data_IF_914682455512
#
_entry.id   IF_914682455512
#
_cell.length_a   1.000
_cell.length_b   1.000
_cell.length_c   1.000
_cell.angle_alpha   90.00
_cell.angle_beta   90.00
_cell.angle_gamma   90.00
#
_symmetry.space_group_name_H-M   'P 1'
#
loop_
_entity.id
_entity.type
_entity.pdbx_description
1 polymer ?
#
# COMPACT_ATOMS: atom_id res chain seq x y z
N UNK A 1 11.07 18.29 -18.43
CA UNK A 1 10.72 16.83 -18.80
C UNK A 1 9.59 16.18 -17.18
N UNK A 2 9.05 16.48 -17.17
CA UNK A 2 8.27 15.16 -15.69
C UNK A 2 7.93 13.74 -16.38
N UNK A 3 8.71 12.96 -15.72
CA UNK A 3 8.87 11.58 -16.27
C UNK A 3 7.46 10.92 -15.24
N UNK A 4 7.24 9.74 -16.59
CA UNK A 4 5.68 9.57 -15.47
C UNK A 4 5.92 8.86 -14.49
N UNK A 5 6.86 8.49 -13.80
CA UNK A 5 7.30 7.78 -12.75
C UNK A 5 6.85 8.99 -11.88
N UNK A 6 7.09 10.07 -12.01
CA UNK A 6 6.64 11.46 -11.38
C UNK A 6 5.43 11.66 -11.27
N UNK A 7 4.30 11.60 -12.54
CA UNK A 7 3.07 11.47 -12.60
C UNK A 7 2.54 10.43 -11.42
N UNK A 8 3.11 9.33 -11.93
CA UNK A 8 2.49 8.70 -10.86
C UNK A 8 2.66 8.22 -9.23
N UNK A 9 3.88 9.34 -9.37
CA UNK A 9 4.70 9.30 -7.89
C UNK A 9 3.21 10.64 -6.90
N UNK A 10 3.07 11.39 -7.77
CA UNK A 10 2.29 12.00 -7.56
C UNK A 10 0.49 11.75 -7.09
N UNK A 11 0.24 11.50 -8.45
CA UNK A 11 -1.04 10.41 -8.05
C UNK A 11 -1.34 9.97 -6.92
N UNK A 12 -0.27 8.56 -6.47
CA UNK A 12 -0.25 7.82 -5.53
C UNK A 12 0.22 8.40 -4.49
N UNK A 13 0.78 9.50 -4.12
CA UNK A 13 1.03 10.36 -2.91
C UNK A 13 -0.07 10.74 -2.48
N UNK A 14 -0.82 11.33 -3.33
CA UNK A 14 -2.42 11.93 -2.56
C UNK A 14 -3.32 10.79 -1.98
N UNK A 15 -3.60 9.79 -2.92
CA UNK A 15 -3.72 8.42 -2.44
C UNK A 15 -3.46 8.08 -0.48
N UNK A 16 -2.11 7.94 -1.29
CA UNK A 16 -1.82 8.05 0.34
C UNK A 16 -1.46 9.04 1.55
N UNK A 17 -1.95 9.98 1.24
CA UNK A 17 -2.32 10.88 2.25
C UNK A 17 -3.82 10.73 3.65
N UNK A 18 -4.88 10.16 2.99
CA UNK A 18 -6.21 9.99 3.00
C UNK A 18 -5.90 8.41 4.53
N UNK A 19 -5.06 8.11 4.29
CA UNK A 19 -4.24 6.41 4.85
C UNK A 19 -3.04 6.35 5.18
N UNK A 20 -2.97 7.75 5.79
CA UNK A 20 -1.01 8.06 6.35
C UNK A 20 -1.32 7.40 7.89
N UNK A 21 -1.90 8.48 8.49
CA UNK A 21 -2.31 7.37 9.76
C UNK A 21 -2.61 5.88 10.02
N UNK A 22 -3.19 5.34 9.04
CA UNK A 22 -3.45 3.74 8.80
C UNK A 22 -1.82 3.27 8.90
N UNK A 23 -1.27 3.80 7.56
CA UNK A 23 -0.11 3.36 6.95
C UNK A 23 0.91 3.80 8.23
N UNK A 24 1.12 4.71 9.04
CA UNK A 24 1.68 4.86 10.00
C UNK A 24 1.84 3.72 11.31
N UNK A 25 0.36 3.57 11.23
CA UNK A 25 0.49 2.68 12.63
C UNK A 25 0.87 0.69 12.10
N UNK A 26 0.32 0.96 10.56
CA UNK A 26 0.78 -0.65 10.07
C UNK A 26 2.48 -0.71 10.28
N UNK A 27 3.00 0.85 9.74
CA UNK A 27 4.34 0.86 9.87
C UNK A 27 5.17 0.65 10.87
N UNK A 28 4.47 1.12 12.24
CA UNK A 28 4.73 1.25 14.08
C UNK A 28 4.94 -0.87 14.10
N UNK A 29 3.99 -1.29 14.19
CA UNK A 29 3.76 -2.73 14.09
C UNK A 29 4.65 -3.42 13.15
N UNK A 30 5.01 -2.89 11.94
CA UNK A 30 5.95 -3.67 11.41
C UNK A 30 7.13 -3.28 11.62
N UNK A 31 7.58 -2.41 11.94
CA UNK A 31 8.97 -1.99 12.78
C UNK A 31 8.91 -2.46 14.44
N UNK A 32 7.83 -2.65 15.23
CA UNK A 32 7.92 -3.57 16.68
C UNK A 32 8.42 -4.91 16.28
N UNK A 33 7.75 -5.74 15.14
CA UNK A 33 8.16 -7.23 14.92
C UNK A 33 9.90 -6.87 14.61
N UNK A 34 9.98 -6.14 13.75
CA UNK A 34 11.53 -6.38 13.23
C UNK A 34 12.68 -5.99 14.17
N UNK A 35 12.00 -4.79 15.19
CA UNK A 35 12.91 -4.48 16.07
C UNK A 35 13.50 -5.39 17.29
N UNK A 36 13.46 -6.85 17.52
CA UNK A 36 13.95 -7.75 17.92
C UNK A 36 13.93 -9.17 17.59
N UNK A 37 15.20 -9.96 17.47
CA UNK A 37 15.25 -11.37 16.48
C UNK A 37 14.16 -12.29 17.22
N UNK A 38 14.24 -11.90 18.91
CA UNK A 38 13.20 -12.90 19.55
C UNK A 38 11.83 -12.93 18.87
N UNK A 39 11.40 -11.51 18.52
CA UNK A 39 9.85 -11.01 18.31
C UNK A 39 9.71 -11.64 16.79
N UNK A 40 11.11 -11.59 16.04
CA UNK A 40 10.78 -11.61 14.38
C UNK A 40 10.73 -13.60 14.42
N UNK A 41 11.70 -14.03 15.36
CA UNK A 41 11.25 -15.54 15.27
C UNK A 41 9.74 -16.01 15.52
N UNK A 42 9.39 -15.12 16.75
CA UNK A 42 8.36 -15.63 17.22
C UNK A 42 7.38 -15.17 15.94
N UNK A 43 7.26 -14.07 15.27
CA UNK A 43 6.44 -13.87 14.01
C UNK A 43 6.49 -14.91 13.07
N UNK A 44 7.70 -15.45 12.46
CA UNK A 44 7.91 -16.64 11.68
C UNK A 44 7.56 -18.39 12.69
N UNK A 45 7.60 -17.76 13.18
CA UNK A 45 6.87 -19.45 13.86
C UNK A 45 5.38 -19.60 14.00
N UNK A 46 4.27 -18.19 13.83
CA UNK A 46 3.12 -18.00 13.49
C UNK A 46 2.98 -17.73 12.41
N UNK A 47 3.32 -17.50 11.21
CA UNK A 47 3.37 -17.46 9.72
C UNK A 47 3.38 -18.81 9.91
N UNK A 48 4.38 -20.00 10.35
CA UNK A 48 4.52 -21.17 9.93
C UNK A 48 3.25 -22.02 10.22
N UNK A 49 2.53 -21.63 11.36
CA UNK A 49 1.57 -22.51 12.11
C UNK A 49 0.31 -21.68 11.05
N UNK A 50 -0.09 -20.99 10.71
CA UNK A 50 -1.00 -20.38 10.39
C UNK A 50 -1.36 -21.34 8.49
N UNK A 51 0.13 -21.37 7.98
CA UNK A 51 0.59 -21.83 6.45
C UNK A 51 0.07 -20.81 5.92
N UNK A 52 0.51 -19.83 6.35
CA UNK A 52 0.81 -18.15 4.93
C UNK A 52 1.67 -18.20 4.18
N UNK A 53 1.39 -18.49 3.07
CA UNK A 53 2.22 -18.75 1.72
C UNK A 53 4.00 -17.72 2.14
N UNK A 54 3.34 -16.68 2.54
CA UNK A 54 4.82 -15.71 2.53
C UNK A 54 5.90 -16.06 4.03
N UNK A 55 7.17 -16.81 4.00
CA UNK A 55 7.57 -17.00 4.89
C UNK A 55 8.87 -15.97 5.45
N UNK A 56 9.07 -14.69 4.66
CA UNK A 56 9.56 -13.04 4.82
C UNK A 56 9.30 -12.80 6.55
N UNK A 57 9.99 -11.68 6.74
CA UNK A 57 9.67 -10.85 7.46
C UNK A 57 8.97 -9.50 6.66
N UNK A 58 8.25 -8.74 7.01
CA UNK A 58 7.88 -7.85 6.59
C UNK A 58 8.76 -6.85 6.23
N UNK A 59 8.91 -5.99 5.03
CA UNK A 59 10.19 -5.54 4.92
C UNK A 59 9.62 -4.08 5.62
N UNK A 60 10.49 -3.45 6.09
CA UNK A 60 10.15 -1.89 6.42
C UNK A 60 10.50 -1.09 5.08
N UNK A 61 8.96 -0.13 4.97
CA UNK A 61 9.09 0.82 4.06
C UNK A 61 10.03 1.92 4.09
N UNK A 62 10.33 2.55 2.47
CA UNK A 62 11.05 3.87 2.43
C UNK A 62 10.06 5.06 2.33
N UNK A 63 10.12 5.66 3.49
CA UNK A 63 8.54 6.48 3.49
C UNK A 63 8.79 7.64 2.17
N UNK A 64 9.89 7.98 1.55
CA UNK A 64 9.71 8.52 0.35
C UNK A 64 9.73 7.93 -1.37
N UNK A 65 9.35 6.39 -0.67
CA UNK A 65 8.89 5.80 -2.13
C UNK A 65 7.79 4.54 -1.35
N UNK A 66 7.05 4.93 -2.60
CA UNK A 66 5.76 4.53 -2.33
C UNK A 66 5.72 3.14 -2.57
N UNK A 67 6.68 2.43 -3.57
CA UNK A 67 6.72 1.20 -4.13
C UNK A 67 7.14 0.09 -2.64
N UNK A 68 7.88 0.42 -1.50
CA UNK A 68 8.44 -0.02 -0.70
C UNK A 68 7.19 0.01 0.57
N UNK A 69 6.10 0.92 0.12
CA UNK A 69 4.98 1.29 1.45
C UNK A 69 4.19 0.09 1.11
N UNK A 70 3.75 -0.12 -0.56
CA UNK A 70 3.10 -0.97 -1.07
C UNK A 70 3.46 -2.52 -0.43
N UNK A 71 4.51 -2.56 -0.54
CA UNK A 71 5.57 -3.71 -0.37
C UNK A 71 5.30 -4.45 1.27
N UNK A 72 5.12 -3.28 1.93
CA UNK A 72 5.09 -3.54 3.22
C UNK A 72 3.59 -3.79 3.41
N UNK A 73 2.91 -3.38 3.02
CA UNK A 73 1.02 -3.02 3.22
C UNK A 73 0.90 -4.34 2.64
N UNK A 74 1.19 -4.93 1.42
CA UNK A 74 0.90 -6.25 0.80
C UNK A 74 1.35 -7.28 1.78
N UNK A 75 2.62 -7.65 2.38
CA UNK A 75 2.84 -8.68 3.43
C UNK A 75 1.94 -8.25 4.74
N UNK A 76 2.13 -7.16 5.08
CA UNK A 76 1.22 -6.76 6.45
C UNK A 76 0.02 -7.30 6.51
N UNK A 77 -0.63 -7.25 5.47
CA UNK A 77 -2.16 -7.58 5.12
C UNK A 77 -2.36 -9.25 5.50
N UNK A 78 -1.21 -10.14 4.75
CA UNK A 78 -1.47 -11.19 5.06
C UNK A 78 -1.33 -12.47 5.92
N UNK A 79 -0.83 -11.09 7.16
CA UNK A 79 -0.48 -11.54 8.35
C UNK A 79 -0.88 -10.41 9.65
N UNK A 80 -2.22 -9.91 8.95
CA UNK A 80 -2.81 -8.82 9.90
C UNK A 80 -2.78 -8.96 11.28
N UNK A 81 -3.70 -10.12 11.71
CA UNK A 81 -4.03 -10.68 13.37
C UNK A 81 -2.58 -10.54 13.96
N UNK A 82 -1.98 -11.25 13.60
CA UNK A 82 -0.77 -11.49 14.49
C UNK A 82 -0.11 -10.19 14.28
N UNK A 83 0.32 -9.37 13.60
CA UNK A 83 0.71 -8.40 13.41
C UNK A 83 0.21 -7.42 14.56
N UNK A 84 -0.94 -7.29 14.64
CA UNK A 84 -2.25 -6.08 15.56
C UNK A 84 -1.90 -7.23 16.98
N UNK A 85 -1.55 -8.32 17.54
CA UNK A 85 -1.27 -9.31 18.74
C UNK A 85 -0.33 -8.78 19.01
N UNK A 86 1.05 -8.60 18.51
CA UNK A 86 2.25 -8.50 18.56
C UNK A 86 2.47 -6.97 18.80
N UNK A 87 1.57 -6.07 18.41
CA UNK A 87 1.80 -4.72 18.51
C UNK A 87 1.15 -4.05 19.86
N UNK A 88 0.34 -4.95 20.38
CA UNK A 88 -0.32 -4.63 21.67
C UNK A 88 0.59 -3.78 22.75
N UNK A 89 2.12 -4.70 22.50
CA UNK A 89 2.97 -4.57 23.99
C UNK A 89 3.38 -2.56 23.53
N UNK A 90 3.44 -1.71 22.50
CA UNK A 90 4.16 -0.35 22.82
C UNK A 90 3.78 0.15 21.25
N UNK A 91 3.41 1.90 21.27
CA UNK A 91 3.99 2.68 20.16
C UNK A 91 2.67 3.76 19.60
N UNK A 92 2.15 3.69 18.44
CA UNK A 92 0.89 4.23 18.24
C UNK A 92 -0.49 3.66 18.56
N UNK A 93 -0.34 2.61 19.06
CA UNK A 93 -1.30 1.16 19.37
C UNK A 93 -1.37 0.49 18.39
N UNK A 94 -2.49 -0.27 18.57
CA UNK A 94 -2.59 -1.72 17.63
C UNK A 94 -3.33 -1.01 16.49
N UNK A 95 -3.21 -1.25 15.24
CA UNK A 95 -3.53 -1.22 14.17
C UNK A 95 -5.01 -1.66 13.96
N UNK A 96 -5.79 -1.01 14.17
CA UNK A 96 -7.52 -1.10 14.47
C UNK A 96 -8.38 -1.70 12.95
N UNK A 97 -9.30 -2.38 13.23
CA UNK A 97 -9.82 -3.27 11.83
C UNK A 97 -9.88 -2.23 10.92
N UNK A 98 -10.22 -1.16 11.16
CA UNK A 98 -10.49 0.01 9.74
C UNK A 98 -9.20 0.10 9.40
N UNK A 99 -7.77 0.09 10.27
CA UNK A 99 -6.70 0.70 9.47
C UNK A 99 -6.13 -0.18 8.92
N UNK A 100 -6.88 -1.90 8.89
CA UNK A 100 -6.24 -2.74 7.88
C UNK A 100 -7.23 -2.61 6.60
N UNK A 101 -8.89 -2.15 6.81
CA UNK A 101 -9.64 -2.26 5.94
C UNK A 101 -9.45 -1.08 4.62
N UNK A 102 -8.70 0.05 5.57
CA UNK A 102 -7.82 1.31 4.64
C UNK A 102 -6.76 0.68 3.73
N UNK A 103 -6.01 -0.20 4.32
CA UNK A 103 -4.99 -0.32 3.98
C UNK A 103 -5.22 -1.63 2.60
N UNK A 104 -6.30 -2.54 2.76
CA UNK A 104 -7.32 -3.56 1.75
C UNK A 104 -7.87 -2.39 0.84
N UNK A 105 -8.15 -1.52 0.93
CA UNK A 105 -8.74 -1.00 -0.25
C UNK A 105 -7.80 0.30 -0.90
N UNK A 106 -6.74 0.30 -0.59
CA UNK A 106 -5.94 0.75 -1.48
C UNK A 106 -4.75 0.04 -2.37
N UNK A 107 -4.71 -1.47 -1.72
CA UNK A 107 -3.44 -2.09 -2.42
C UNK A 107 -3.88 -2.78 -3.72
N UNK A 108 -5.23 -2.44 -4.48
CA UNK A 108 -5.47 -2.55 -5.89
C UNK A 108 -5.05 -1.33 -6.68
N UNK A 109 -5.00 -0.52 -5.88
CA UNK A 109 -4.35 1.04 -6.41
C UNK A 109 -2.92 0.70 -6.28
N UNK A 110 -2.04 0.22 -5.53
CA UNK A 110 -0.69 0.08 -5.93
C UNK A 110 -0.10 -0.72 -6.47
N UNK A 111 -0.99 -1.97 -6.62
CA UNK A 111 -0.63 -3.38 -7.62
C UNK A 111 -0.73 -2.61 -9.39
N UNK A 112 -1.82 -1.97 -9.32
CA UNK A 112 -2.23 -1.12 -10.78
C UNK A 112 -1.36 -0.66 -11.08
N UNK A 113 -0.32 0.41 -10.32
CA UNK A 113 0.37 1.46 -10.13
C UNK A 113 1.66 0.78 -10.53
N UNK A 114 2.21 -0.09 -10.17
CA UNK A 114 3.86 -0.88 -10.09
C UNK A 114 3.68 -1.82 -11.10
N UNK A 115 2.38 -2.76 -11.58
CA UNK A 115 2.79 -2.99 -12.67
C UNK A 115 2.92 -2.44 -14.43
N UNK A 116 2.08 -1.01 -13.73
CA UNK A 116 2.56 -0.19 -14.75
C UNK A 116 3.79 0.61 -15.05
N UNK A 117 4.26 0.70 -13.67
CA UNK A 117 5.68 1.05 -13.33
C UNK A 117 7.00 0.47 -13.85
N UNK A 118 6.53 -0.97 -13.77
CA UNK A 118 7.60 -2.26 -14.12
C UNK A 118 8.10 -1.90 -15.49
N UNK A 119 6.94 -1.49 -16.27
CA UNK A 119 7.03 -1.72 -18.00
C UNK A 119 7.74 -0.35 -18.37
N UNK A 120 8.19 0.68 -17.46
CA UNK A 120 8.64 1.90 -17.94
C UNK A 120 9.89 1.99 -18.67
N UNK A 121 10.78 1.31 -19.21
CA UNK A 121 11.63 1.06 -19.98
C UNK A 121 11.21 1.11 -21.24
N UNK A 122 11.19 2.38 -21.96
CA UNK A 122 11.28 2.68 -23.74
C UNK A 122 9.79 2.77 -23.88
N UNK A 123 10.34 3.92 -24.78
CA UNK A 123 8.81 4.63 -25.94
C UNK A 123 7.75 5.19 -25.24
N UNK A 124 7.84 6.38 -26.01
CA UNK A 124 6.28 7.42 -25.46
C UNK A 124 5.46 7.18 -25.33
N UNK A 125 5.14 6.18 -26.69
CA UNK A 125 3.79 5.44 -27.03
C UNK A 125 2.96 4.61 -25.66
N UNK A 126 3.64 3.91 -25.40
CA UNK A 126 3.64 3.26 -23.59
C UNK A 126 3.35 4.07 -22.87
N UNK A 127 3.47 5.57 -22.77
CA UNK A 127 3.17 6.50 -22.08
C UNK A 127 1.68 7.02 -22.23
N UNK A 128 1.32 7.16 -23.17
CA UNK A 128 0.17 8.13 -23.02
C UNK A 128 -1.02 6.45 -22.87
N UNK A 129 -0.93 5.55 -23.43
CA UNK A 129 -1.70 4.18 -22.93
C UNK A 129 -1.82 4.03 -21.69
N UNK A 130 -0.66 4.17 -20.75
CA UNK A 130 -0.69 3.85 -19.38
C UNK A 130 -1.02 4.79 -18.59
N UNK A 131 -1.07 6.37 -19.00
CA UNK A 131 -1.84 7.78 -18.30
C UNK A 131 -3.35 7.13 -18.52
N UNK A 132 -3.70 6.68 -19.98
CA UNK A 132 -5.21 6.20 -20.19
C UNK A 132 -5.72 5.19 -19.26
N UNK A 133 -4.87 4.06 -18.77
CA UNK A 133 -5.04 3.13 -18.34
C UNK A 133 -5.31 3.52 -16.70
N UNK A 134 -4.19 4.38 -15.96
CA UNK A 134 -4.68 4.70 -14.92
C UNK A 134 -5.56 5.54 -14.97
N UNK A 135 -6.50 6.57 -15.70
CA UNK A 135 -7.31 6.82 -15.62
C UNK A 135 -8.97 5.84 -15.95
N UNK A 136 -8.72 5.11 -16.67
CA UNK A 136 -9.54 3.99 -16.78
C UNK A 136 -10.14 3.30 -15.60
N UNK A 137 -8.74 3.67 -14.97
CA UNK A 137 -8.82 2.67 -13.22
C UNK A 137 -9.26 3.16 -12.15
N UNK A 138 -8.95 4.56 -12.14
CA UNK A 138 -9.58 5.45 -11.13
C UNK A 138 -11.53 5.74 -11.48
N UNK A 139 -11.39 5.95 -12.75
CA UNK A 139 -13.18 5.77 -13.10
C UNK A 139 -13.67 4.40 -12.69
N UNK A 140 -13.36 3.56 -13.16
CA UNK A 140 -14.16 2.54 -12.98
C UNK A 140 -13.71 2.68 -11.62
N UNK A 141 -13.02 2.73 -10.62
CA UNK A 141 -12.93 2.76 -9.55
C UNK A 141 -13.94 3.96 -8.30
N UNK A 142 -14.36 4.95 -9.15
CA UNK A 142 -15.51 5.90 -9.17
C UNK A 142 -16.89 5.83 -8.97
N UNK A 143 -17.15 4.25 -9.81
CA UNK A 143 -18.40 3.76 -10.01
C UNK A 143 -18.50 2.56 -8.98
N UNK A 144 -17.42 2.33 -8.14
CA UNK A 144 -17.82 1.34 -6.99
C UNK A 144 -18.92 1.60 -6.32
N UNK A 145 -19.47 0.30 -5.35
CA UNK A 145 -20.16 0.23 -4.72
C UNK A 145 -20.03 0.49 -3.14
N UNK A 146 -18.96 -0.17 -3.10
CA UNK A 146 -18.16 0.75 -1.92
C UNK A 146 -17.38 2.40 -1.75
N UNK A 147 -18.42 3.01 -0.83
CA UNK A 147 -18.26 4.36 -0.94
C UNK A 147 -16.82 4.63 -0.48
N UNK A 148 -16.05 3.33 0.21
CA UNK A 148 -15.05 4.35 0.69
C UNK A 148 -13.70 4.22 -0.73
N UNK A 149 -13.96 3.18 -1.38
CA UNK A 149 -12.96 3.09 -2.47
C UNK A 149 -13.81 3.79 -3.89
N UNK A 150 -15.42 4.41 -3.70
CA UNK A 150 -15.66 5.36 -4.64
C UNK A 150 -14.90 6.56 -4.12
N UNK A 151 -15.10 7.10 -2.95
CA UNK A 151 -14.45 8.70 -2.51
C UNK A 151 -12.90 9.01 -2.37
N UNK A 152 -12.33 7.44 -2.56
CA UNK A 152 -10.40 7.59 -2.73
C UNK A 152 -10.20 7.77 -4.11
N UNK A 153 -11.03 7.21 -4.62
CA UNK A 153 -11.08 6.98 -6.44
C UNK A 153 -11.20 8.63 -7.03
N UNK A 154 -12.19 9.31 -6.34
CA UNK A 154 -13.10 10.78 -6.80
C UNK A 154 -11.70 11.52 -6.24
N UNK A 155 -10.78 11.39 -5.30
CA UNK A 155 -10.18 12.56 -5.02
C UNK A 155 -9.01 12.17 -5.83
N UNK A 156 -8.15 10.93 -6.37
CA UNK A 156 -7.17 10.43 -6.95
C UNK A 156 -7.46 11.06 -8.61
N UNK A 157 -9.26 11.13 -9.27
CA UNK A 157 -9.64 11.27 -10.52
C UNK A 157 -9.27 12.92 -10.66
N UNK A 158 -9.57 13.87 -9.73
CA UNK A 158 -9.54 15.48 -9.33
C UNK A 158 -8.01 15.48 -9.76
N UNK A 159 -7.09 14.98 -9.05
CA UNK A 159 -5.59 15.41 -9.31
C UNK A 159 -4.86 14.61 -10.76
N UNK A 160 -5.73 13.38 -11.17
CA UNK A 160 -5.32 13.00 -12.70
C UNK A 160 -5.39 13.67 -13.76
N UNK A 161 -6.64 14.52 -13.54
CA UNK A 161 -7.35 15.62 -14.17
C UNK A 161 -6.52 17.01 -14.41
N UNK A 162 -5.77 17.43 -13.52
CA UNK A 162 -5.14 18.57 -12.78
C UNK A 162 -3.99 18.22 -13.83
N UNK A 163 -3.10 17.34 -14.12
CA UNK A 163 -1.65 17.07 -15.09
C UNK A 163 -2.12 16.57 -15.96
#
# INVERSE_FOLDING_TARGET
MRCCAHFLNLIVKEALKEIDESVLRIRSAVKYVRTSPSRATRFQKCVELEKIQYKGLPCMDVKTRWNSTYQMLEVALKDNTYIGEMSREKGRGVPSDSDWENAESIVPFFDATVRISDTLYVISDMYMKKVFAIGRFIRHSCDSVDFITMSKAERMRVKYEKY
#
